data_IF_386497280832
#
_entry.id   IF_386497280832
#
_cell.length_a   1.000
_cell.length_b   1.000
_cell.length_c   1.000
_cell.angle_alpha   90.00
_cell.angle_beta   90.00
_cell.angle_gamma   90.00
#
_symmetry.space_group_name_H-M   'P 1'
#
loop_
_entity.id
_entity.type
_entity.pdbx_description
1 polymer ?
#
# COMPACT_ATOMS: atom_id res chain seq x y z
N UNK A 1 20.95 12.06 -5.35
CA UNK A 1 19.91 12.02 -6.26
C UNK A 1 19.68 13.72 -4.63
N UNK A 2 18.86 14.54 -5.25
CA UNK A 2 19.24 16.18 -5.05
C UNK A 2 17.97 16.11 -4.15
N UNK A 3 17.34 17.42 -3.56
CA UNK A 3 16.00 16.86 -2.67
C UNK A 3 14.83 16.91 -3.55
N UNK A 4 14.54 15.72 -2.78
CA UNK A 4 13.56 14.77 -3.24
C UNK A 4 12.13 15.45 -3.50
N UNK A 5 11.69 16.53 -2.40
CA UNK A 5 10.88 17.83 -1.72
C UNK A 5 10.88 18.48 -3.46
N UNK A 6 12.04 18.86 -3.52
CA UNK A 6 11.89 20.08 -4.49
C UNK A 6 11.70 19.53 -5.83
N UNK A 7 12.46 18.70 -6.08
CA UNK A 7 12.20 17.99 -7.51
C UNK A 7 10.47 17.63 -7.84
N UNK A 8 9.74 17.18 -6.73
CA UNK A 8 8.34 16.72 -6.99
C UNK A 8 7.51 18.45 -6.85
N UNK A 9 8.35 19.62 -6.85
CA UNK A 9 7.22 21.03 -6.48
C UNK A 9 7.99 21.20 -7.72
N UNK A 10 9.20 21.18 -8.14
CA UNK A 10 9.60 21.72 -9.83
C UNK A 10 8.59 20.92 -10.56
N UNK A 11 8.28 19.79 -10.21
CA UNK A 11 7.18 18.86 -11.41
C UNK A 11 6.20 19.52 -11.38
N UNK A 12 5.73 20.09 -10.18
CA UNK A 12 4.29 20.31 -10.15
C UNK A 12 4.04 21.66 -10.57
N UNK A 13 4.91 22.53 -10.46
CA UNK A 13 5.62 24.61 -10.60
C UNK A 13 5.79 24.75 -12.04
N UNK A 14 6.88 24.04 -12.29
CA UNK A 14 7.54 24.58 -13.41
C UNK A 14 7.63 23.44 -14.38
N UNK A 15 7.28 22.61 -14.20
CA UNK A 15 6.94 21.67 -16.20
C UNK A 15 5.70 21.58 -16.30
N UNK A 16 5.96 21.93 -17.74
CA UNK A 16 4.86 21.95 -18.53
C UNK A 16 3.86 20.72 -18.44
N UNK A 17 3.03 20.70 -18.24
CA UNK A 17 1.91 19.98 -18.24
C UNK A 17 2.17 19.07 -16.22
N UNK A 18 3.32 19.05 -15.57
CA UNK A 18 3.95 18.54 -14.79
C UNK A 18 2.80 18.17 -13.32
N UNK A 19 1.81 19.22 -13.26
CA UNK A 19 1.18 19.27 -12.33
C UNK A 19 -0.18 18.37 -12.51
N UNK A 20 -0.35 18.17 -14.09
CA UNK A 20 -1.45 17.15 -14.62
C UNK A 20 -0.97 15.98 -14.60
N UNK A 21 0.18 15.48 -14.62
CA UNK A 21 0.54 14.17 -14.54
C UNK A 21 1.18 13.87 -13.16
N UNK A 22 1.17 14.83 -12.31
CA UNK A 22 1.34 14.14 -10.84
C UNK A 22 -0.44 13.98 -10.35
N UNK A 23 -0.66 14.51 -10.88
CA UNK A 23 -2.77 14.85 -10.40
C UNK A 23 -2.76 13.14 -10.71
N UNK A 24 -3.06 12.81 -12.31
CA UNK A 24 -3.05 11.79 -12.85
C UNK A 24 -2.55 10.01 -12.33
N UNK A 25 -1.17 10.52 -11.58
CA UNK A 25 -0.64 9.00 -10.97
C UNK A 25 -1.56 9.41 -9.75
N UNK A 26 -1.66 10.19 -8.95
CA UNK A 26 -1.91 10.59 -7.66
C UNK A 26 -3.70 9.39 -7.76
N UNK A 27 -4.56 9.97 -8.77
CA UNK A 27 -5.88 9.52 -9.05
C UNK A 27 -6.02 8.43 -9.59
N UNK A 28 -4.99 7.92 -10.14
CA UNK A 28 -4.81 6.43 -11.07
C UNK A 28 -4.31 5.12 -9.90
N UNK A 29 -3.33 6.06 -9.00
CA UNK A 29 -3.41 5.10 -7.51
C UNK A 29 -4.08 4.71 -6.27
N UNK A 30 -5.10 6.22 -6.16
CA UNK A 30 -6.30 6.01 -5.36
C UNK A 30 -7.48 4.86 -5.78
N UNK A 31 -7.69 4.95 -7.40
CA UNK A 31 -8.60 4.40 -7.88
C UNK A 31 -8.27 2.54 -7.88
N UNK A 32 -6.46 2.66 -7.88
CA UNK A 32 -5.81 1.23 -7.97
C UNK A 32 -6.36 0.66 -6.50
N UNK A 33 -5.29 1.37 -5.37
CA UNK A 33 -5.97 0.62 -4.22
C UNK A 33 -7.29 0.38 -3.73
N UNK A 34 -8.52 0.99 -4.35
CA UNK A 34 -10.09 0.62 -4.62
C UNK A 34 -10.62 -0.24 -4.94
N UNK A 35 -10.10 -0.51 -6.03
CA UNK A 35 -10.21 -1.57 -7.26
C UNK A 35 -9.60 -3.20 -6.71
N UNK A 36 -8.44 -2.98 -6.09
CA UNK A 36 -7.86 -3.89 -4.98
C UNK A 36 -7.96 -4.48 -3.88
N UNK A 37 -8.86 -3.78 -3.12
CA UNK A 37 -9.46 -4.04 -2.01
C UNK A 37 -10.95 -4.66 -2.14
N UNK A 38 -11.90 -3.81 -2.94
CA UNK A 38 -12.74 -4.25 -3.60
C UNK A 38 -13.04 -5.97 -4.46
N UNK A 39 -11.92 -5.60 -5.08
CA UNK A 39 -11.55 -7.24 -6.00
C UNK A 39 -11.08 -8.73 -4.73
N UNK A 40 -10.38 -8.14 -4.24
CA UNK A 40 -9.86 -8.65 -2.78
C UNK A 40 -10.40 -9.20 -2.14
N UNK A 41 -11.59 -8.65 -1.92
CA UNK A 41 -12.70 -8.87 -0.66
C UNK A 41 -13.81 -9.72 -1.57
N UNK A 42 -13.94 -9.51 -2.55
CA UNK A 42 -14.90 -10.29 -3.77
C UNK A 42 -14.91 -11.59 -3.65
N UNK A 43 -13.54 -11.67 -4.00
CA UNK A 43 -12.76 -13.18 -4.03
C UNK A 43 -12.66 -13.75 -2.69
N UNK A 44 -12.46 -13.09 -2.05
CA UNK A 44 -12.57 -13.75 -0.03
C UNK A 44 -13.70 -14.11 -0.24
N UNK A 45 -14.81 -13.42 -0.05
CA UNK A 45 -16.47 -13.49 -0.06
C UNK A 45 -16.92 -14.40 -1.04
N UNK A 46 -16.72 -14.59 -2.35
CA UNK A 46 -17.05 -15.89 -3.00
C UNK A 46 -16.13 -17.10 -2.65
N UNK A 47 -14.98 -17.15 -1.84
CA UNK A 47 -14.10 -18.55 -1.51
C UNK A 47 -13.25 -18.82 -2.47
N UNK A 48 -12.67 -18.16 -3.51
CA UNK A 48 -12.26 -18.72 -4.60
C UNK A 48 -10.61 -19.33 -4.15
N UNK A 49 -10.83 -19.06 -3.27
CA UNK A 49 -9.32 -20.20 -2.14
C UNK A 49 -9.93 -21.34 -2.85
N UNK A 50 -10.89 -21.92 -2.40
CA UNK A 50 -10.83 -22.97 -3.12
C UNK A 50 -11.20 -23.36 -4.25
N UNK A 51 -10.79 -22.82 -5.44
CA UNK A 51 -11.30 -22.60 -6.75
C UNK A 51 -9.60 -23.09 -7.52
N UNK A 52 -8.80 -21.73 -6.99
CA UNK A 52 -7.70 -21.95 -7.17
C UNK A 52 -6.22 -22.99 -6.68
N UNK A 53 -5.46 -23.34 -7.40
CA UNK A 53 -4.15 -23.99 -6.24
C UNK A 53 -4.13 -23.38 -5.61
N UNK A 54 -2.87 -24.36 -4.65
CA UNK A 54 -2.38 -23.29 -3.80
C UNK A 54 -1.26 -22.63 -3.84
N UNK A 55 -0.55 -22.78 -4.94
CA UNK A 55 0.88 -22.42 -5.85
C UNK A 55 -0.20 -20.80 -6.23
N UNK A 56 -1.27 -20.38 -7.07
CA UNK A 56 -1.78 -19.30 -7.56
C UNK A 56 -2.23 -18.88 -6.55
N UNK A 57 -2.87 -19.29 -5.15
CA UNK A 57 -3.83 -18.51 -4.36
C UNK A 57 -2.12 -17.77 -3.70
N UNK A 58 -1.17 -18.35 -3.48
CA UNK A 58 0.03 -18.09 -2.65
C UNK A 58 0.17 -16.81 -3.65
N UNK A 59 0.69 -16.57 -4.91
CA UNK A 59 1.14 -15.47 -5.63
C UNK A 59 -0.05 -14.28 -5.90
N UNK A 60 -1.01 -14.79 -5.34
CA UNK A 60 -2.20 -13.54 -5.28
C UNK A 60 -1.67 -12.79 -3.74
N UNK A 61 -1.75 -13.50 -2.98
CA UNK A 61 -1.71 -12.90 -1.50
C UNK A 61 -0.56 -12.23 -1.79
N UNK A 62 0.74 -12.69 -2.06
CA UNK A 62 1.78 -12.00 -2.17
C UNK A 62 1.70 -10.97 -3.15
N UNK A 63 1.26 -10.69 -4.45
CA UNK A 63 1.22 -9.90 -5.15
C UNK A 63 0.39 -8.76 -4.66
N UNK A 64 -0.66 -9.05 -3.52
CA UNK A 64 -1.14 -7.90 -2.89
C UNK A 64 -0.26 -7.14 -1.70
N UNK A 65 0.61 -7.85 -1.31
CA UNK A 65 1.27 -7.13 -0.08
C UNK A 65 2.45 -6.35 -0.96
N UNK A 66 2.98 -6.98 -2.48
CA UNK A 66 3.39 -6.29 -3.19
C UNK A 66 3.11 -4.86 -3.58
N UNK A 67 1.53 -4.83 -3.70
CA UNK A 67 0.80 -3.90 -3.86
C UNK A 67 1.48 -2.89 -2.99
N UNK A 68 0.86 -2.93 -1.74
CA UNK A 68 0.81 -2.21 -0.53
C UNK A 68 2.06 -1.73 -0.67
N UNK A 69 3.19 -2.54 -1.03
CA UNK A 69 4.47 -2.15 -0.79
C UNK A 69 4.83 -0.79 -1.71
N UNK A 70 4.24 -0.90 -2.86
CA UNK A 70 4.21 0.17 -4.12
C UNK A 70 4.03 1.17 -3.88
N UNK A 71 2.36 1.12 -2.68
CA UNK A 71 2.31 2.57 -2.26
C UNK A 71 2.93 3.20 -1.47
N UNK A 72 3.39 2.48 -0.44
CA UNK A 72 4.25 3.19 0.31
C UNK A 72 5.44 3.14 -0.09
N UNK A 73 6.28 2.73 -0.65
CA UNK A 73 7.66 3.34 -1.50
C UNK A 73 7.06 4.49 -2.46
N UNK A 74 6.15 4.49 -2.94
CA UNK A 74 5.47 5.75 -3.73
C UNK A 74 4.88 6.99 -2.95
N UNK A 75 4.51 6.80 -1.38
CA UNK A 75 4.28 7.71 -0.37
C UNK A 75 5.40 8.32 0.23
N UNK A 76 6.22 7.58 0.33
CA UNK A 76 7.97 7.94 0.57
C UNK A 76 8.72 8.70 -0.06
N UNK A 77 8.47 8.69 -1.54
CA UNK A 77 8.86 9.49 -2.96
C UNK A 77 8.40 10.70 -3.08
N UNK A 78 7.12 11.18 -2.31
CA UNK A 78 6.66 12.88 -2.23
C UNK A 78 7.76 13.37 -1.38
N UNK A 79 8.70 12.83 -0.81
CA UNK A 79 9.80 13.46 -0.27
C UNK A 79 9.56 14.60 1.17
N UNK A 80 8.09 14.83 1.18
CA UNK A 80 7.36 15.85 2.03
C UNK A 80 7.82 15.08 3.64
N UNK A 81 6.95 15.88 4.62
CA UNK A 81 7.12 15.54 6.18
C UNK A 81 6.66 14.35 6.01
N UNK A 82 5.43 14.02 5.60
CA UNK A 82 5.00 13.12 6.05
C UNK A 82 5.89 11.47 5.43
N UNK A 83 6.00 11.75 4.10
CA UNK A 83 6.83 10.54 3.18
C UNK A 83 7.98 10.27 4.45
N UNK A 84 9.24 11.04 4.55
CA UNK A 84 9.98 11.00 5.54
C UNK A 84 9.67 10.70 6.97
N UNK A 85 8.69 10.83 7.51
CA UNK A 85 8.19 10.19 8.84
C UNK A 85 7.84 8.50 8.67
N UNK A 86 7.00 8.50 7.28
CA UNK A 86 6.52 6.98 7.18
C UNK A 86 7.58 6.25 6.88
N UNK A 87 8.53 6.43 6.39
CA UNK A 87 10.07 5.88 5.82
C UNK A 87 10.98 5.49 7.56
N UNK A 88 11.07 6.69 8.38
CA UNK A 88 11.52 6.07 9.37
C UNK A 88 10.57 5.57 10.67
N UNK A 89 9.35 5.27 10.57
CA UNK A 89 8.78 4.57 11.24
C UNK A 89 8.96 3.18 10.54
N UNK A 90 8.50 3.22 9.29
CA UNK A 90 9.01 1.63 8.81
C UNK A 90 9.85 1.45 9.54
N UNK A 91 11.57 2.04 9.25
CA UNK A 91 12.83 1.36 9.83
C UNK A 91 12.67 1.20 11.37
N UNK A 92 12.08 1.99 12.02
CA UNK A 92 12.26 1.74 13.30
C UNK A 92 11.02 0.49 13.82
N UNK A 93 10.05 0.29 13.29
CA UNK A 93 9.38 -1.27 13.17
C UNK A 93 10.00 -2.13 12.97
N UNK A 94 10.56 -1.95 11.64
CA UNK A 94 11.43 -3.03 10.96
C UNK A 94 12.34 -3.90 12.27
N UNK A 95 13.38 -2.78 12.81
CA UNK A 95 14.09 -3.24 13.90
C UNK A 95 14.17 -3.76 14.94
N UNK A 96 12.62 -3.60 15.28
CA UNK A 96 11.80 -4.42 16.24
C UNK A 96 11.89 -5.99 16.05
N UNK A 97 12.09 -6.27 15.31
CA UNK A 97 12.12 -8.10 14.81
C UNK A 97 14.13 -8.65 15.18
N UNK A 98 14.04 -9.18 16.17
CA UNK A 98 15.20 -9.87 16.06
C UNK A 98 15.93 -10.35 15.37
N UNK A 99 17.06 -10.31 15.11
CA UNK A 99 18.35 -10.93 13.45
C UNK A 99 17.92 -10.49 12.51
N UNK A 100 16.57 -10.33 12.19
CA UNK A 100 16.44 -9.98 10.93
C UNK A 100 15.87 -8.58 10.04
N UNK A 101 15.90 -8.09 10.87
CA UNK A 101 14.92 -6.51 10.94
C UNK A 101 15.54 -4.93 10.37
N UNK A 102 17.24 -5.11 10.74
CA UNK A 102 17.74 -4.39 10.32
C UNK A 102 18.01 -4.77 9.12
N UNK A 103 18.65 -6.05 8.48
CA UNK A 103 19.32 -6.34 7.30
C UNK A 103 17.54 -6.09 6.11
N UNK A 104 16.65 -6.59 6.88
CA UNK A 104 15.34 -6.10 5.52
C UNK A 104 15.44 -4.78 5.55
N UNK A 105 15.45 -4.05 6.77
CA UNK A 105 14.85 -2.41 6.48
C UNK A 105 16.20 -2.03 5.33
N UNK A 106 17.49 -2.23 5.59
CA UNK A 106 18.09 -1.57 4.65
C UNK A 106 17.78 -2.14 3.12
N UNK A 107 17.02 -3.27 2.53
CA UNK A 107 16.89 -3.77 1.38
C UNK A 107 15.54 -2.78 0.99
N UNK A 108 15.02 -2.08 1.79
CA UNK A 108 13.87 -1.20 1.09
C UNK A 108 14.52 0.46 1.74
N UNK A 109 15.10 0.81 2.48
CA UNK A 109 15.79 2.07 2.72
C UNK A 109 16.76 1.78 3.56
N UNK A 110 17.85 3.07 2.75
CA UNK A 110 19.68 3.23 3.32
C UNK A 110 19.17 4.33 4.13
N UNK A 111 19.66 4.69 5.42
CA UNK A 111 19.36 5.82 5.64
C UNK A 111 20.29 6.73 5.56
N UNK A 112 19.86 7.72 5.40
CA UNK A 112 21.07 8.85 4.93
C UNK A 112 20.74 9.18 3.64
N UNK A 113 21.90 9.88 3.18
CA UNK A 113 21.83 10.18 1.74
C UNK A 113 21.02 10.06 0.88
N UNK A 114 21.45 8.65 0.63
CA UNK A 114 20.73 6.97 -0.60
C UNK A 114 19.52 6.85 0.14
N UNK A 115 18.25 7.91 1.18
CA UNK A 115 17.08 7.61 2.01
C UNK A 115 16.35 7.37 0.68
N UNK A 116 16.52 8.13 -0.48
CA UNK A 116 15.24 7.87 -1.24
C UNK A 116 15.56 6.97 -2.31
N UNK A 117 16.70 6.36 -2.76
CA UNK A 117 17.40 5.57 -3.81
C UNK A 117 16.40 4.43 -3.64
N UNK A 118 16.37 3.45 -2.60
CA UNK A 118 15.80 2.44 -2.91
C UNK A 118 14.49 2.46 -2.84
N UNK A 119 13.86 3.50 -2.40
CA UNK A 119 12.22 3.10 -2.01
C UNK A 119 12.11 4.04 -4.22
N UNK A 120 12.75 4.32 -4.58
CA UNK A 120 12.74 4.80 -6.24
C UNK A 120 12.85 3.77 -7.07
N UNK A 121 13.83 2.90 -6.76
CA UNK A 121 14.10 1.50 -7.83
C UNK A 121 12.82 0.52 -7.32
N UNK A 122 12.51 0.49 -6.75
CA UNK A 122 11.53 -0.66 -5.68
C UNK A 122 10.11 -0.15 -6.14
N UNK A 123 9.72 1.40 -6.12
CA UNK A 123 8.53 1.90 -6.63
C UNK A 123 8.29 1.68 -8.12
N UNK A 124 9.56 2.51 -8.86
CA UNK A 124 9.56 2.53 -10.55
C UNK A 124 9.52 1.34 -11.44
N UNK A 125 10.11 0.22 -10.80
CA UNK A 125 10.74 -0.64 -11.51
C UNK A 125 10.58 -2.26 -10.60
N UNK A 126 11.42 -2.74 -9.71
CA UNK A 126 11.53 -3.85 -9.10
C UNK A 126 9.80 -4.35 -8.72
N UNK A 127 8.98 -3.59 -7.95
CA UNK A 127 7.40 -3.95 -7.37
C UNK A 127 6.55 -3.76 -8.76
N UNK A 128 6.16 -2.94 -9.35
CA UNK A 128 5.84 -3.52 -10.35
C UNK A 128 5.90 -4.42 -11.60
N UNK A 129 7.14 -4.51 -12.07
CA UNK A 129 7.79 -5.89 -12.38
C UNK A 129 7.24 -7.35 -12.20
N UNK A 130 8.03 -7.26 -10.62
CA UNK A 130 7.51 -8.39 -9.99
C UNK A 130 5.92 -9.28 -9.68
N UNK A 131 5.15 -7.62 -9.43
CA UNK A 131 3.61 -7.76 -9.86
C UNK A 131 3.31 -8.36 -10.86
N UNK A 132 3.54 -7.99 -11.51
CA UNK A 132 3.09 -8.57 -13.54
C UNK A 132 3.21 -9.66 -13.12
N UNK A 133 4.61 -10.09 -12.87
CA UNK A 133 5.45 -11.08 -12.92
C UNK A 133 4.20 -12.33 -12.40
N UNK A 134 3.97 -11.78 -10.84
CA UNK A 134 3.26 -12.85 -10.35
C UNK A 134 2.11 -13.57 -10.68
N UNK A 135 1.06 -11.94 -10.77
CA UNK A 135 0.08 -12.21 -11.53
C UNK A 135 -0.62 -12.27 -12.79
N UNK A 136 0.83 -12.53 -14.02
CA UNK A 136 0.51 -12.79 -15.20
C UNK A 136 -0.38 -14.05 -15.94
N UNK A 137 -0.74 -14.88 -15.12
CA UNK A 137 -1.91 -16.21 -15.06
C UNK A 137 -3.17 -15.18 -15.28
N UNK A 138 -3.16 -14.85 -14.05
CA UNK A 138 -4.40 -13.82 -13.25
C UNK A 138 -4.73 -12.96 -14.56
N UNK A 139 -4.14 -12.22 -14.56
CA UNK A 139 -4.31 -10.95 -15.71
C UNK A 139 -5.14 -11.61 -16.89
N UNK A 140 -4.59 -12.82 -17.42
CA UNK A 140 -5.61 -13.29 -18.55
C UNK A 140 -6.93 -13.48 -18.31
N UNK A 141 -7.33 -14.19 -17.11
CA UNK A 141 -8.62 -14.08 -16.81
C UNK A 141 -9.97 -13.53 -16.24
N UNK A 142 -9.17 -12.33 -16.03
CA UNK A 142 -9.62 -10.79 -15.66
C UNK A 142 -9.27 -9.30 -15.71
N UNK A 143 -9.49 -9.31 -17.25
CA UNK A 143 -9.26 -8.17 -17.72
C UNK A 143 -10.40 -7.69 -17.84
N UNK A 144 -10.86 -6.51 -17.13
CA UNK A 144 -11.94 -5.06 -17.61
C UNK A 144 -12.04 -5.00 -19.03
N UNK A 145 -13.37 -4.84 -18.94
CA UNK A 145 -14.04 -4.60 -20.31
C UNK A 145 -13.54 -3.68 -20.96
N UNK A 146 -13.71 -3.14 -22.10
CA UNK A 146 -13.09 -2.07 -22.65
C UNK A 146 -14.11 -0.41 -22.08
N UNK A 147 -15.34 -0.85 -21.79
CA UNK A 147 -16.29 0.59 -21.26
C UNK A 147 -15.44 0.76 -20.05
N UNK A 148 -15.21 -0.23 -18.89
CA UNK A 148 -14.71 -0.15 -17.73
C UNK A 148 -13.84 1.14 -17.85
N UNK A 149 -12.58 0.48 -18.65
CA UNK A 149 -11.24 0.91 -18.77
C UNK A 149 -11.23 2.31 -19.15
N UNK A 150 -12.09 2.64 -20.57
CA UNK A 150 -12.34 3.73 -21.01
C UNK A 150 -13.22 5.00 -20.04
N UNK A 151 -14.30 4.55 -19.48
CA UNK A 151 -14.90 5.04 -18.11
C UNK A 151 -14.47 5.48 -16.95
N UNK A 152 -13.07 4.63 -16.73
CA UNK A 152 -12.34 4.79 -15.39
C UNK A 152 -11.22 5.66 -15.80
N UNK A 153 -10.73 5.51 -17.32
CA UNK A 153 -9.54 6.77 -17.72
C UNK A 153 -10.03 7.77 -17.62
N UNK A 154 -11.26 8.19 -18.28
CA UNK A 154 -12.07 9.31 -18.53
C UNK A 154 -12.37 10.05 -17.00
N UNK A 155 -12.58 9.54 -16.41
CA UNK A 155 -13.17 9.81 -15.03
C UNK A 155 -11.67 10.19 -14.06
N UNK A 156 -10.89 9.54 -14.26
CA UNK A 156 -9.26 9.93 -13.75
C UNK A 156 -8.74 11.09 -14.44
N UNK A 157 -8.65 11.05 -15.88
CA UNK A 157 -8.46 12.30 -16.98
C UNK A 157 -9.16 13.92 -16.14
N UNK A 158 -10.78 13.66 -16.09
CA UNK A 158 -11.18 14.79 -15.77
C UNK A 158 -10.91 15.12 -14.38
N UNK A 159 -10.85 14.00 -13.27
CA UNK A 159 -10.13 14.62 -11.86
C UNK A 159 -8.93 15.36 -11.92
N UNK A 160 -7.84 14.49 -12.64
CA UNK A 160 -6.64 15.29 -12.76
C UNK A 160 -6.30 16.85 -13.75
N UNK A 161 -7.77 17.12 -14.48
CA UNK A 161 -7.66 18.48 -14.88
C UNK A 161 -9.10 19.28 -13.75
N UNK A 162 -9.70 18.67 -13.22
CA UNK A 162 -10.73 19.58 -11.91
C UNK A 162 -10.08 19.58 -10.85
N UNK A 163 -9.23 18.57 -10.57
CA UNK A 163 -8.84 18.97 -8.89
C UNK A 163 -7.45 19.05 -8.70
N UNK A 164 -7.38 20.34 -7.82
CA UNK A 164 -5.76 20.67 -7.84
C UNK A 164 -4.83 19.69 -6.96
N UNK A 165 -3.66 19.34 -6.74
CA UNK A 165 -3.15 18.65 -5.93
C UNK A 165 -2.85 19.18 -5.08
N UNK A 166 -2.80 18.50 -3.78
CA UNK A 166 -2.48 18.70 -2.54
C UNK A 166 -1.35 19.02 -2.14
N UNK A 167 -0.90 20.86 -1.66
CA UNK A 167 0.73 21.32 -1.35
C UNK A 167 1.24 19.73 -0.63
N UNK A 168 2.33 19.79 -0.62
CA UNK A 168 2.80 18.62 0.92
C UNK A 168 3.85 19.32 1.36
N UNK A 169 3.69 18.98 2.80
CA UNK A 169 4.09 19.93 4.01
C UNK A 169 5.40 19.36 3.85
N UNK A 170 6.02 20.23 3.69
CA UNK A 170 7.84 20.44 3.64
C UNK A 170 8.28 19.75 4.72
N UNK A 171 9.45 19.30 4.51
CA UNK A 171 10.61 18.27 5.41
C UNK A 171 10.71 18.96 6.21
N UNK A 172 11.32 20.70 6.63
CA UNK A 172 11.56 21.40 7.42
C UNK A 172 9.97 21.59 8.47
N UNK A 173 9.46 22.23 7.60
CA UNK A 173 8.05 22.53 8.29
C UNK A 173 7.78 21.84 10.02
N UNK A 174 7.08 22.77 10.97
CA UNK A 174 7.11 22.66 12.56
C UNK A 174 5.46 21.95 12.34
N UNK A 175 5.09 20.46 12.22
CA UNK A 175 4.21 19.69 12.55
C UNK A 175 4.23 18.55 13.74
N UNK A 176 3.44 18.88 14.29
CA UNK A 176 3.74 17.78 15.59
C UNK A 176 2.89 16.23 15.43
N UNK A 177 1.69 16.22 14.59
CA UNK A 177 1.07 15.07 13.96
C UNK A 177 0.94 14.49 12.62
N UNK A 178 1.80 13.79 12.48
CA UNK A 178 1.63 14.02 10.56
C UNK A 178 0.36 12.38 10.42
N UNK A 179 0.18 12.55 9.60
CA UNK A 179 -1.33 11.63 8.94
C UNK A 179 -0.46 10.65 7.86
N UNK A 180 -0.50 9.57 8.04
CA UNK A 180 -0.27 8.41 7.10
C UNK A 180 -1.42 8.20 5.53
N UNK A 181 -1.56 7.77 4.93
CA UNK A 181 -1.98 8.00 3.74
C UNK A 181 -3.52 7.14 4.19
N UNK A 182 -5.18 7.01 3.59
CA UNK A 182 -6.59 6.59 4.11
C UNK A 182 -6.30 5.43 4.39
N UNK A 183 -5.47 4.45 3.82
CA UNK A 183 -5.45 2.92 3.92
C UNK A 183 -3.73 2.37 4.63
N UNK A 184 -3.24 3.00 4.96
CA UNK A 184 -2.50 2.90 6.55
C UNK A 184 -2.64 3.30 7.67
N UNK A 185 -4.41 4.46 7.69
CA UNK A 185 -4.53 4.71 9.06
C UNK A 185 -4.64 3.78 9.81
N UNK A 186 -5.32 3.05 9.78
CA UNK A 186 -5.63 1.22 10.42
C UNK A 186 -4.55 0.83 11.30
N UNK A 187 -3.38 0.88 10.54
CA UNK A 187 -2.02 0.29 11.27
C UNK A 187 -1.37 1.36 12.21
N UNK A 188 -1.64 2.90 11.62
CA UNK A 188 -1.10 4.14 12.27
C UNK A 188 -1.69 3.70 13.84
N UNK A 189 -3.19 4.25 13.70
CA UNK A 189 -4.11 3.74 15.21
C UNK A 189 -3.60 2.61 15.70
N UNK A 190 -3.11 1.20 15.66
CA UNK A 190 -2.92 -0.15 16.44
C UNK A 190 -1.27 0.14 16.82
N UNK A 191 -0.64 0.92 15.90
CA UNK A 191 1.41 1.37 16.44
C UNK A 191 1.00 2.45 17.81
N UNK A 192 -0.63 2.75 17.85
CA UNK A 192 -0.76 4.04 19.15
C UNK A 192 -1.38 3.26 20.34
N UNK A 193 -1.48 2.22 20.09
CA UNK A 193 -2.20 1.50 21.19
C UNK A 193 -1.13 -0.31 21.42
N UNK A 194 -0.33 -0.54 20.60
CA UNK A 194 0.32 -1.52 20.38
C UNK A 194 1.64 -1.43 20.49
N UNK A 195 2.48 -2.43 21.13
CA UNK A 195 4.30 -1.95 20.64
C UNK A 195 4.24 -2.08 19.18
N UNK A 196 5.68 -1.46 18.75
CA UNK A 196 5.60 -1.30 16.99
C UNK A 196 5.78 -2.87 16.61
N UNK A 197 6.29 -3.64 17.59
CA UNK A 197 6.85 -5.07 16.76
C UNK A 197 4.97 -5.78 16.54
N UNK A 198 4.90 -6.00 17.74
CA UNK A 198 3.17 -6.51 17.96
C UNK A 198 2.31 -5.50 16.15
N UNK A 199 2.04 -4.02 16.81
CA UNK A 199 1.13 -3.96 16.07
C UNK A 199 1.53 -3.34 14.60
N UNK A 200 2.92 -3.53 14.12
CA UNK A 200 3.12 -3.47 12.65
C UNK A 200 3.99 -4.41 11.84
N UNK A 201 3.88 -5.71 13.18
CA UNK A 201 4.93 -7.13 12.21
C UNK A 201 3.90 -8.29 12.64
N UNK A 202 3.64 -8.42 13.94
CA UNK A 202 3.16 -9.82 14.08
C UNK A 202 2.12 -9.70 14.13
N UNK A 203 0.92 -8.77 13.99
CA UNK A 203 -1.05 -8.75 14.10
C UNK A 203 -0.78 -8.47 12.42
N UNK A 204 -0.50 -7.88 11.26
CA UNK A 204 -0.07 -8.01 10.30
C UNK A 204 0.18 -9.60 9.77
N UNK A 205 1.21 -9.84 10.24
CA UNK A 205 2.21 -11.38 9.89
C UNK A 205 0.88 -12.41 9.99
N UNK A 206 0.13 -12.72 11.17
CA UNK A 206 -0.59 -13.31 11.46
C UNK A 206 -2.00 -13.38 10.26
N UNK A 207 -2.38 -12.20 9.70
CA UNK A 207 -3.06 -11.94 9.17
C UNK A 207 -2.85 -12.52 7.79
N UNK A 208 -1.55 -12.01 7.28
CA UNK A 208 -0.78 -12.76 6.23
C UNK A 208 -0.76 -14.05 6.18
N UNK A 209 -0.31 -15.32 6.80
CA UNK A 209 -0.54 -16.48 7.22
C UNK A 209 -1.50 -16.91 7.47
N UNK A 210 -2.50 -16.12 8.00
CA UNK A 210 -4.40 -16.75 7.77
C UNK A 210 -4.64 -16.65 6.42
N UNK A 211 -4.53 -15.89 5.76
CA UNK A 211 -5.09 -15.77 4.20
C UNK A 211 -4.03 -16.60 3.22
N UNK A 212 -2.77 -16.86 3.85
CA UNK A 212 -1.89 -18.24 3.05
C UNK A 212 -2.32 -19.13 3.26
N UNK A 213 -3.29 -19.86 4.57
CA UNK A 213 -3.67 -20.94 4.87
C UNK A 213 -4.87 -21.69 4.92
N UNK A 214 -6.14 -20.38 4.00
CA UNK A 214 -7.05 -20.90 3.58
C UNK A 214 -7.22 -21.94 2.71
N UNK A 215 -6.35 -22.03 1.04
CA UNK A 215 -6.58 -22.71 0.74
C UNK A 215 -6.33 -24.86 1.44
N UNK A 216 -5.90 -24.71 2.29
CA UNK A 216 -6.04 -25.79 2.87
C UNK A 216 -6.51 -26.23 3.89
N UNK A 217 -7.13 -25.06 3.92
CA UNK A 217 -8.49 -25.67 5.54
C UNK A 217 -9.81 -25.87 4.94
N UNK A 218 -10.35 -27.38 4.69
CA UNK A 218 -11.26 -27.67 4.14
C UNK A 218 -12.75 -28.15 4.98
N UNK A 219 -11.97 -28.32 6.30
CA UNK A 219 -13.50 -28.40 7.44
C UNK A 219 -13.90 -27.73 8.17
N UNK A 220 -14.37 -28.02 9.25
CA UNK A 220 -14.52 -26.78 10.05
C UNK A 220 -13.68 -26.28 10.62
N UNK A 221 -12.49 -26.35 10.42
CA UNK A 221 -11.03 -25.31 11.12
C UNK A 221 -11.21 -24.59 9.74
N UNK A 222 -11.38 -24.54 8.41
CA UNK A 222 -11.44 -23.43 7.29
C UNK A 222 -12.55 -22.67 7.28
N UNK A 223 -14.09 -23.06 8.23
CA UNK A 223 -14.69 -21.92 8.48
C UNK A 223 -14.54 -21.44 9.87
N UNK A 224 -14.04 -21.39 10.50
CA UNK A 224 -13.47 -21.04 11.75
C UNK A 224 -12.11 -20.33 10.99
N UNK A 225 -11.65 -20.42 10.27
CA UNK A 225 -10.46 -19.43 9.82
C UNK A 225 -11.03 -18.25 8.63
N UNK A 226 -12.18 -18.61 7.72
CA UNK A 226 -12.50 -17.81 6.64
C UNK A 226 -13.20 -16.70 7.90
N UNK A 227 -13.96 -17.14 8.77
CA UNK A 227 -14.45 -16.11 9.83
C UNK A 227 -13.87 -14.97 10.28
N UNK A 228 -12.38 -16.28 11.19
CA UNK A 228 -11.05 -14.40 11.74
C UNK A 228 -10.62 -13.91 10.73
N UNK A 229 -10.77 -14.15 9.28
CA UNK A 229 -10.18 -13.27 8.59
C UNK A 229 -11.13 -11.87 7.78
N UNK A 230 -12.08 -12.73 7.96
CA UNK A 230 -13.33 -11.77 7.61
C UNK A 230 -13.50 -10.74 9.06
N UNK A 231 -13.46 -11.25 10.09
CA UNK A 231 -13.69 -10.37 11.46
C UNK A 231 -12.51 -9.04 11.43
N UNK A 232 -11.34 -10.14 10.73
CA UNK A 232 -9.51 -8.68 10.77
C UNK A 232 -10.17 -8.04 9.54
N UNK A 233 -10.63 -8.26 8.77
CA UNK A 233 -10.96 -7.07 7.55
C UNK A 233 -12.02 -6.16 8.26
N UNK A 234 -13.16 -6.66 8.58
CA UNK A 234 -14.11 -5.37 9.44
C UNK A 234 -13.42 -4.58 10.34
N UNK A 235 -12.61 -5.53 10.95
CA UNK A 235 -12.33 -4.61 12.40
C UNK A 235 -11.01 -4.06 11.74
N UNK A 236 -10.09 -4.18 11.02
CA UNK A 236 -8.93 -3.50 9.90
C UNK A 236 -9.94 -2.07 9.56
N UNK A 237 -11.08 -2.46 9.01
CA UNK A 237 -12.02 -1.12 8.06
C UNK A 237 -12.73 -0.39 9.00
N UNK A 238 -12.77 -0.57 10.23
CA UNK A 238 -13.40 -0.25 11.16
C UNK A 238 -12.61 0.55 11.99
N UNK A 239 -11.17 0.48 12.35
CA UNK A 239 -10.25 1.05 12.57
C UNK A 239 -9.85 1.97 11.84
N UNK A 240 -9.89 1.96 10.80
CA UNK A 240 -9.57 2.53 9.38
C UNK A 240 -10.34 3.94 9.51
N UNK A 241 -11.72 3.79 9.22
CA UNK A 241 -12.81 4.47 9.18
C UNK A 241 -13.12 5.75 10.44
N UNK A 242 -12.40 4.75 11.88
CA UNK A 242 -12.82 5.72 13.00
C UNK A 242 -11.73 6.88 13.09
N UNK A 243 -10.32 6.03 12.58
CA UNK A 243 -9.20 6.93 12.29
C UNK A 243 -9.03 8.30 11.58
N UNK A 244 -10.04 7.35 10.31
CA UNK A 244 -10.83 8.83 8.98
C UNK A 244 -11.52 9.98 10.17
N UNK A 245 -12.31 9.61 10.46
CA UNK A 245 -13.21 10.52 10.87
C UNK A 245 -12.97 11.19 12.53
N UNK A 246 -11.58 10.74 12.82
CA UNK A 246 -11.55 11.53 14.29
C UNK A 246 -10.30 11.56 14.73
N UNK A 247 -9.03 11.31 13.53
CA UNK A 247 -7.95 11.18 13.69
C UNK A 247 -7.34 9.86 14.29
N UNK A 248 -6.04 9.57 13.84
CA UNK A 248 -5.72 7.75 14.22
C UNK A 248 -5.30 8.59 15.39
#
# INVERSE_FOLDING_TARGET
MGNVFQNVEEITTVIPFGKFFRQFHYASGQLFVILMLVHTVDYFLKRRYRTYSTKEWTLLILSLYLCFFTLFTGFILKGDKEGLFAGNIFMSIAKTVPFVGDPVSRLLIVPGKSFFFLPYLHHCLFLPLLIIYLIRAHIREWLPDQRFLFSATVGIFLYALLVDPFMDIPPEAPVELVTGPWFFLGIQSLLKVAPPLWGGVVIPGIFAVCLLMLPFSRNVSGRVLHYFVMATFCGYGLLTLRAFLVGP
#
